data_IF_647216742250
#
_entry.id   IF_647216742250
#
_cell.length_a   1.000
_cell.length_b   1.000
_cell.length_c   1.000
_cell.angle_alpha   90.00
_cell.angle_beta   90.00
_cell.angle_gamma   90.00
#
_symmetry.space_group_name_H-M   'P 1'
#
loop_
_entity.id
_entity.type
_entity.pdbx_description
1 polymer ?
#
# COMPACT_ATOMS: atom_id res chain seq x y z
N UNK A 1 3.73 30.43 -6.12
CA UNK A 1 3.60 29.64 -5.61
C UNK A 1 3.02 28.26 -4.23
N UNK A 2 1.73 29.14 -3.58
CA UNK A 2 1.38 28.40 -2.73
C UNK A 2 0.13 27.50 -3.58
N UNK A 3 -0.23 27.73 -4.63
CA UNK A 3 -1.22 26.77 -5.70
C UNK A 3 -0.66 25.53 -5.94
N UNK A 4 0.10 25.38 -6.68
CA UNK A 4 1.01 24.40 -7.19
C UNK A 4 1.88 23.23 -6.04
N UNK A 5 1.89 23.69 -4.86
CA UNK A 5 2.72 23.25 -3.38
C UNK A 5 1.03 22.46 -3.12
N UNK A 6 0.18 22.91 -2.72
CA UNK A 6 -1.42 22.47 -2.35
C UNK A 6 -1.74 21.34 -3.31
N UNK A 7 -1.42 21.22 -4.84
CA UNK A 7 -1.86 20.44 -5.74
C UNK A 7 -0.77 19.27 -5.37
N UNK A 8 0.46 19.63 -5.58
CA UNK A 8 1.60 18.30 -5.32
C UNK A 8 0.91 17.81 -4.09
N UNK A 9 0.58 18.55 -2.62
CA UNK A 9 0.09 17.22 -1.75
C UNK A 9 -1.05 16.39 -1.42
N UNK A 10 -1.73 17.58 -2.13
CA UNK A 10 -3.58 16.45 -2.64
C UNK A 10 -3.33 15.45 -3.35
N UNK A 11 -2.14 15.31 -4.87
CA UNK A 11 -1.69 14.63 -5.95
C UNK A 11 -1.01 13.70 -4.88
N UNK A 12 0.29 13.97 -3.58
CA UNK A 12 1.01 12.71 -3.34
C UNK A 12 -0.10 12.21 -2.19
N UNK A 13 -0.97 13.15 -1.51
CA UNK A 13 -2.32 11.95 -0.81
C UNK A 13 -2.75 11.02 -1.24
N UNK A 14 -3.48 11.13 -2.48
CA UNK A 14 -4.15 10.45 -3.53
C UNK A 14 -3.04 9.16 -3.80
N UNK A 15 -2.13 9.37 -4.11
CA UNK A 15 -0.83 8.30 -4.53
C UNK A 15 -0.67 7.82 -3.30
N UNK A 16 -0.50 7.85 -1.88
CA UNK A 16 -0.60 7.00 -0.75
C UNK A 16 -1.65 6.08 -0.28
N UNK A 17 -2.78 7.15 -0.68
CA UNK A 17 -4.27 5.81 -0.46
C UNK A 17 -4.19 5.14 -1.75
N UNK A 18 -3.51 5.39 -2.81
CA UNK A 18 -3.59 3.92 -3.75
C UNK A 18 -2.47 2.71 -3.57
N UNK A 19 -1.69 3.46 -3.55
CA UNK A 19 -0.64 2.28 -2.63
C UNK A 19 -0.90 1.42 -1.84
N UNK A 20 -1.75 2.05 -0.56
CA UNK A 20 -1.89 1.29 0.62
C UNK A 20 -3.08 0.11 0.32
N UNK A 21 -4.05 1.26 -0.63
CA UNK A 21 -5.11 0.30 -1.16
C UNK A 21 -4.77 -1.39 -2.07
N UNK A 22 -3.77 -0.63 -2.87
CA UNK A 22 -2.85 -1.50 -3.62
C UNK A 22 -2.27 -3.14 -3.00
N UNK A 23 -1.65 -2.37 -1.92
CA UNK A 23 -1.12 -2.88 -0.99
C UNK A 23 -1.58 -4.51 -0.33
N UNK A 24 -3.25 -3.59 0.39
CA UNK A 24 -4.16 -4.48 0.83
C UNK A 24 -4.65 -5.31 -0.19
N UNK A 25 -4.89 -4.92 -1.38
CA UNK A 25 -5.48 -6.32 -2.47
C UNK A 25 -4.77 -7.31 -2.74
N UNK A 26 -3.25 -6.77 -3.26
CA UNK A 26 -2.01 -7.10 -3.53
C UNK A 26 -1.83 -8.15 -2.76
N UNK A 27 -2.29 -8.00 -1.10
CA UNK A 27 -2.14 -8.72 -0.28
C UNK A 27 -2.60 -10.24 -0.45
N UNK A 28 -4.09 -9.94 -0.12
CA UNK A 28 -5.37 -10.43 -0.46
C UNK A 28 -5.08 -11.46 -1.21
N UNK A 29 -4.57 -11.00 -2.32
CA UNK A 29 -4.59 -12.33 -3.70
C UNK A 29 -3.75 -12.66 -3.83
N UNK A 30 -2.65 -12.57 -2.92
CA UNK A 30 -1.35 -13.30 -2.94
C UNK A 30 -1.50 -14.91 -1.85
N UNK A 31 -2.10 -14.11 -0.72
CA UNK A 31 -2.07 -15.03 0.25
C UNK A 31 -3.28 -16.11 0.09
N UNK A 32 -4.29 -15.95 -0.99
CA UNK A 32 -5.63 -16.92 -1.36
C UNK A 32 -5.02 -17.50 -2.28
N UNK A 33 -4.48 -16.72 -3.42
CA UNK A 33 -4.20 -17.13 -4.49
C UNK A 33 -2.60 -18.01 -4.76
N UNK A 34 -1.54 -17.45 -4.44
CA UNK A 34 -0.36 -17.99 -4.87
C UNK A 34 0.04 -19.50 -3.68
N UNK A 35 0.50 -20.35 -3.93
CA UNK A 35 1.21 -21.76 -3.70
C UNK A 35 -0.44 -22.49 -3.18
N UNK A 36 -1.19 -21.92 -3.99
CA UNK A 36 -2.72 -22.86 -3.67
C UNK A 36 -2.95 -23.60 -5.08
N UNK A 37 -3.12 -24.48 -5.25
CA UNK A 37 -3.63 -25.69 -6.59
C UNK A 37 -4.74 -25.86 -6.43
N UNK A 38 -5.53 -25.76 -5.46
CA UNK A 38 -6.88 -25.56 -5.94
C UNK A 38 -7.63 -24.39 -5.62
N UNK A 39 -6.96 -23.38 -6.14
CA UNK A 39 -7.49 -21.85 -7.04
C UNK A 39 -7.01 -21.38 -7.72
N UNK A 40 -7.46 -21.25 -9.20
CA UNK A 40 -6.74 -20.39 -10.32
C UNK A 40 -7.49 -19.28 -10.39
N UNK A 41 -6.32 -18.57 -11.31
CA UNK A 41 -7.00 -17.11 -11.68
C UNK A 41 -6.82 -17.26 -13.21
N UNK A 42 -8.33 -17.56 -13.38
CA UNK A 42 -8.09 -17.25 -14.93
C UNK A 42 -7.90 -18.90 -15.49
N UNK A 43 -7.42 -19.85 -15.48
CA UNK A 43 -6.75 -21.27 -15.62
C UNK A 43 -5.31 -20.98 -15.00
N UNK A 44 -5.03 -20.57 -14.68
CA UNK A 44 -3.59 -20.21 -14.01
C UNK A 44 -3.33 -20.37 -12.62
N UNK A 45 -1.91 -20.84 -12.39
CA UNK A 45 -1.87 -21.46 -10.86
C UNK A 45 -0.10 -20.72 -10.67
N UNK A 46 -0.25 -20.05 -9.32
CA UNK A 46 1.10 -19.10 -8.93
C UNK A 46 1.95 -20.15 -8.00
N UNK A 47 2.84 -20.28 -8.01
CA UNK A 47 4.17 -21.34 -7.08
C UNK A 47 5.54 -20.56 -6.86
N UNK A 48 5.61 -20.44 -5.78
CA UNK A 48 6.72 -19.72 -5.15
C UNK A 48 7.81 -20.90 -5.26
N UNK A 49 8.74 -20.97 -6.10
CA UNK A 49 10.35 -21.39 -5.85
C UNK A 49 10.61 -21.69 -4.73
N UNK A 50 11.50 -23.07 -4.24
CA UNK A 50 11.81 -22.80 -2.81
C UNK A 50 12.77 -23.64 -2.80
N UNK A 51 13.56 -24.05 -3.95
CA UNK A 51 14.71 -25.51 -4.33
C UNK A 51 15.61 -24.66 -5.77
N UNK A 52 16.95 -24.74 -5.81
CA UNK A 52 16.86 -24.82 -6.74
C UNK A 52 17.31 -25.92 -7.83
N UNK A 53 16.46 -26.97 -7.71
CA UNK A 53 16.43 -28.06 -8.50
C UNK A 53 15.89 -28.20 -9.54
N UNK A 54 15.73 -26.95 -10.39
CA UNK A 54 15.70 -26.70 -11.45
C UNK A 54 16.25 -25.57 -12.42
N UNK A 55 17.43 -24.87 -11.39
CA UNK A 55 18.30 -23.99 -11.78
C UNK A 55 19.07 -23.80 -12.82
N UNK A 56 19.72 -24.93 -13.35
CA UNK A 56 20.31 -25.44 -14.45
C UNK A 56 20.04 -24.80 -15.85
N UNK A 57 18.61 -24.75 -15.73
CA UNK A 57 17.94 -24.55 -16.91
C UNK A 57 16.94 -23.67 -17.34
N UNK A 58 16.04 -23.27 -15.96
CA UNK A 58 14.49 -22.97 -16.03
C UNK A 58 14.60 -21.88 -15.36
N UNK A 59 14.24 -22.03 -13.96
CA UNK A 59 14.20 -21.10 -12.89
C UNK A 59 14.71 -21.24 -11.85
N UNK A 60 14.96 -20.69 -10.12
CA UNK A 60 15.75 -20.53 -9.22
C UNK A 60 14.87 -20.36 -8.02
N UNK A 61 15.30 -21.23 -7.15
CA UNK A 61 15.14 -20.54 -5.90
C UNK A 61 14.23 -19.14 -5.42
N UNK A 62 13.38 -18.56 -5.00
CA UNK A 62 12.99 -17.37 -5.29
C UNK A 62 11.90 -16.69 -6.20
N UNK A 63 11.81 -17.21 -7.54
CA UNK A 63 11.42 -17.35 -8.51
C UNK A 63 9.50 -17.63 -7.82
N UNK A 64 8.93 -16.82 -9.08
CA UNK A 64 7.11 -17.40 -8.86
C UNK A 64 6.67 -18.22 -10.30
N UNK A 65 6.77 -19.23 -10.79
CA UNK A 65 6.31 -19.92 -11.51
C UNK A 65 4.78 -20.03 -11.82
N UNK A 66 4.56 -19.63 -13.26
CA UNK A 66 3.19 -19.73 -13.55
C UNK A 66 2.78 -21.16 -14.32
N UNK A 67 1.65 -21.96 -13.53
CA UNK A 67 1.19 -23.14 -14.20
C UNK A 67 0.24 -23.04 -14.85
N UNK A 68 -0.47 -23.95 -16.32
CA UNK A 68 -1.67 -23.83 -16.49
C UNK A 68 -2.35 -25.20 -15.91
N UNK A 69 -2.84 -25.41 -15.92
CA UNK A 69 -3.73 -27.01 -15.86
C UNK A 69 -4.07 -27.44 -17.39
N UNK A 70 -4.09 -28.77 -17.63
CA UNK A 70 -3.97 -29.43 -19.13
C UNK A 70 -4.10 -30.68 -19.03
N UNK A 71 -4.78 -31.30 -20.00
CA UNK A 71 -5.03 -32.45 -20.37
C UNK A 71 -3.54 -33.50 -20.21
N UNK A 72 -3.32 -34.37 -18.79
CA UNK A 72 -2.48 -35.07 -18.97
C UNK A 72 -1.64 -35.65 -20.17
N UNK A 73 -2.82 -36.27 -20.92
CA UNK A 73 -2.54 -37.08 -22.31
C UNK A 73 -1.92 -36.19 -22.97
N UNK A 74 -1.58 -35.23 -22.84
CA UNK A 74 -1.06 -34.06 -23.87
C UNK A 74 0.50 -33.93 -23.83
N UNK A 75 0.79 -34.28 -22.36
CA UNK A 75 1.99 -33.87 -22.09
C UNK A 75 3.00 -35.44 -22.86
N UNK A 76 4.24 -33.89 -22.71
CA UNK A 76 5.14 -34.95 -23.56
C UNK A 76 6.74 -35.11 -22.85
N UNK A 77 7.85 -35.54 -23.47
CA UNK A 77 8.94 -35.10 -22.82
C UNK A 77 9.76 -34.22 -23.26
N UNK A 78 10.68 -33.50 -22.07
CA UNK A 78 11.08 -32.18 -22.12
C UNK A 78 10.09 -31.34 -21.46
N UNK A 79 8.52 -31.68 -21.67
CA UNK A 79 7.30 -30.40 -21.08
C UNK A 79 7.83 -30.22 -19.59
N UNK A 80 7.87 -29.45 -18.47
CA UNK A 80 8.01 -29.12 -17.24
C UNK A 80 6.60 -29.40 -16.55
N UNK A 81 6.36 -30.01 -15.24
CA UNK A 81 5.44 -30.09 -14.82
C UNK A 81 5.26 -30.13 -13.17
N UNK A 82 4.20 -29.63 -12.56
CA UNK A 82 4.10 -29.30 -11.46
C UNK A 82 3.28 -30.31 -10.67
N UNK A 83 3.55 -30.81 -9.98
CA UNK A 83 2.84 -32.09 -9.27
C UNK A 83 3.16 -32.16 -8.10
N UNK A 84 1.59 -33.16 -7.26
CA UNK A 84 2.02 -33.47 -5.74
C UNK A 84 3.27 -35.00 -5.43
N UNK A 85 3.85 -34.75 -4.69
CA UNK A 85 4.97 -35.60 -4.82
C UNK A 85 4.47 -36.92 -4.16
N UNK A 86 4.69 -38.15 -4.68
CA UNK A 86 4.34 -39.43 -3.59
C UNK A 86 5.36 -40.16 -3.01
N UNK A 87 6.99 -39.30 -3.42
CA UNK A 87 8.05 -40.17 -2.62
C UNK A 87 8.21 -39.69 -1.23
N UNK A 88 8.03 -40.82 -0.27
CA UNK A 88 8.22 -40.48 1.40
C UNK A 88 8.85 -39.30 1.71
N UNK A 89 9.59 -39.27 1.43
CA UNK A 89 10.87 -38.04 1.92
C UNK A 89 10.15 -36.94 1.48
N UNK A 90 9.28 -37.09 0.82
CA UNK A 90 8.40 -35.03 -0.06
C UNK A 90 6.98 -35.15 -0.36
N UNK A 91 6.73 -36.68 0.64
CA UNK A 91 5.14 -36.44 0.29
C UNK A 91 4.24 -35.42 0.56
N UNK A 92 3.22 -35.38 -0.57
CA UNK A 92 2.60 -34.42 -0.84
C UNK A 92 2.80 -33.03 -1.02
N UNK A 93 4.28 -32.92 -0.95
CA UNK A 93 4.99 -31.38 -1.60
C UNK A 93 4.71 -31.05 -2.93
N UNK A 94 4.94 -30.00 -3.19
CA UNK A 94 4.66 -29.67 -4.77
C UNK A 94 5.86 -29.49 -5.23
N UNK A 95 5.92 -30.10 -5.77
CA UNK A 95 7.35 -30.34 -6.94
C UNK A 95 7.01 -30.15 -8.56
N UNK A 96 7.86 -29.43 -9.04
CA UNK A 96 8.13 -29.20 -10.73
C UNK A 96 9.34 -29.31 -11.14
N UNK A 97 9.17 -30.43 -11.87
CA UNK A 97 10.16 -31.43 -12.75
C UNK A 97 9.85 -31.31 -13.82
N UNK A 98 11.21 -31.76 -14.95
CA UNK A 98 11.34 -31.85 -15.89
C UNK A 98 10.69 -33.36 -16.52
N UNK A 99 10.08 -33.82 -17.27
CA UNK A 99 9.40 -35.22 -17.61
C UNK A 99 10.59 -35.22 -19.02
N UNK A 100 11.21 -36.65 -17.96
CA UNK A 100 12.24 -37.64 -18.79
C UNK A 100 11.72 -38.70 -20.13
N UNK A 101 10.68 -39.10 -19.16
CA UNK A 101 10.24 -39.97 -20.08
C UNK A 101 8.78 -40.23 -19.84
N UNK A 102 7.49 -40.35 -20.69
CA UNK A 102 6.72 -40.90 -20.27
C UNK A 102 6.12 -42.32 -20.33
N UNK A 103 5.82 -42.87 -19.18
CA UNK A 103 5.33 -44.35 -19.05
C UNK A 103 4.15 -44.72 -19.23
N UNK A 104 3.98 -45.72 -20.13
CA UNK A 104 3.05 -46.57 -20.37
C UNK A 104 2.55 -47.58 -20.53
N UNK A 105 1.35 -48.44 -19.87
CA UNK A 105 1.46 -49.80 -19.95
C UNK A 105 1.30 -50.44 -20.72
N UNK A 106 1.73 -52.14 -21.03
CA UNK A 106 1.34 -52.99 -22.75
C UNK A 106 0.05 -52.56 -23.46
N UNK A 107 -0.72 -52.03 -22.74
CA UNK A 107 -2.18 -51.39 -23.14
C UNK A 107 -1.99 -50.28 -24.00
N UNK A 108 -0.77 -49.53 -23.79
CA UNK A 108 -0.99 -47.89 -23.90
C UNK A 108 -1.57 -47.26 -23.34
N UNK A 109 -1.69 -47.51 -22.11
CA UNK A 109 -2.69 -46.20 -21.23
C UNK A 109 -1.34 -45.78 -20.47
N UNK A 110 -1.40 -44.81 -20.18
CA UNK A 110 -0.62 -43.57 -19.24
C UNK A 110 -0.50 -44.23 -17.72
N UNK A 111 0.77 -44.56 -17.17
CA UNK A 111 1.08 -44.85 -15.88
C UNK A 111 1.21 -43.54 -15.11
N UNK A 112 1.74 -42.67 -15.54
CA UNK A 112 2.85 -41.61 -14.83
C UNK A 112 4.28 -41.02 -16.15
N UNK A 113 4.94 -40.14 -14.98
CA UNK A 113 5.81 -39.42 -15.76
C UNK A 113 7.14 -39.89 -15.26
N UNK A 114 8.16 -40.27 -15.66
CA UNK A 114 9.59 -40.24 -14.95
C UNK A 114 10.21 -38.80 -15.13
N UNK A 115 9.76 -37.86 -14.22
CA UNK A 115 10.82 -36.74 -14.06
C UNK A 115 12.12 -36.48 -13.56
N UNK A 116 12.62 -35.28 -13.20
CA UNK A 116 13.96 -34.74 -12.92
C UNK A 116 13.98 -33.55 -12.80
N UNK A 117 14.68 -33.09 -11.61
CA UNK A 117 15.54 -31.75 -11.52
C UNK A 117 16.78 -31.28 -12.55
N UNK A 118 16.64 -30.84 -13.12
CA UNK A 118 17.50 -29.77 -14.32
C UNK A 118 19.10 -30.04 -13.74
N UNK A 119 19.46 -29.61 -12.23
CA UNK A 119 20.39 -29.32 -11.76
C UNK A 119 21.00 -30.39 -11.47
N UNK A 120 20.60 -31.44 -10.75
CA UNK A 120 21.34 -32.75 -10.65
C UNK A 120 21.39 -33.75 -11.34
N UNK A 121 19.95 -33.57 -12.57
CA UNK A 121 20.21 -34.85 -13.76
C UNK A 121 19.37 -35.62 -13.63
N UNK A 122 19.42 -36.20 -12.38
CA UNK A 122 19.01 -37.45 -11.84
C UNK A 122 17.80 -37.63 -12.09
N UNK A 123 17.12 -38.82 -12.46
CA UNK A 123 15.70 -39.10 -11.97
C UNK A 123 15.05 -39.14 -10.65
N UNK A 124 13.82 -38.54 -10.38
CA UNK A 124 13.05 -39.02 -8.98
C UNK A 124 13.10 -40.40 -9.19
N UNK A 125 12.94 -40.61 -7.76
CA UNK A 125 12.61 -41.75 -7.25
C UNK A 125 11.22 -43.00 -7.51
N UNK A 126 10.10 -41.90 -7.47
CA UNK A 126 9.07 -42.19 -8.09
C UNK A 126 8.24 -41.36 -9.06
N UNK A 127 7.31 -42.39 -9.63
CA UNK A 127 6.71 -41.43 -10.69
C UNK A 127 5.71 -40.25 -10.32
N UNK A 128 5.43 -39.16 -11.27
CA UNK A 128 4.52 -38.64 -11.16
C UNK A 128 3.20 -38.89 -11.41
N UNK A 129 2.48 -39.08 -11.07
CA UNK A 129 0.73 -40.10 -11.41
C UNK A 129 0.19 -38.85 -12.16
N UNK A 130 -0.73 -39.39 -12.83
CA UNK A 130 -1.63 -38.39 -13.57
C UNK A 130 -2.67 -37.59 -12.72
N UNK A 131 -2.83 -38.70 -12.03
CA UNK A 131 -4.14 -37.99 -10.29
C UNK A 131 -3.55 -36.50 -9.85
N UNK A 132 -2.02 -36.70 -9.71
CA UNK A 132 -1.30 -35.73 -9.02
C UNK A 132 -0.77 -35.02 -9.44
N UNK A 133 -1.11 -34.67 -11.26
CA UNK A 133 -0.48 -33.52 -12.18
C UNK A 133 -1.55 -32.24 -11.34
N UNK A 134 -0.62 -31.08 -11.39
CA UNK A 134 -1.18 -29.78 -11.05
C UNK A 134 -1.59 -29.07 -12.02
N UNK A 135 -0.49 -29.35 -13.09
CA UNK A 135 -0.42 -28.57 -14.35
C UNK A 135 0.98 -28.64 -14.73
N UNK A 136 1.03 -28.03 -16.73
CA UNK A 136 2.25 -27.43 -17.38
C UNK A 136 2.79 -26.32 -16.63
N UNK A 137 3.98 -25.92 -16.49
CA UNK A 137 4.59 -24.72 -16.50
C UNK A 137 4.80 -24.15 -17.90
N UNK A 138 4.45 -22.70 -17.38
CA UNK A 138 4.25 -21.58 -19.00
C UNK A 138 5.45 -20.89 -19.07
N UNK A 139 5.78 -19.87 -17.95
CA UNK A 139 6.95 -19.11 -17.86
C UNK A 139 7.38 -18.82 -16.04
N UNK A 140 8.30 -18.22 -15.90
CA UNK A 140 8.94 -17.96 -14.75
C UNK A 140 9.11 -16.14 -14.28
N UNK A 141 8.51 -15.82 -13.41
CA UNK A 141 8.89 -14.37 -12.93
C UNK A 141 10.02 -14.06 -12.27
N UNK A 142 11.47 -14.06 -12.54
CA UNK A 142 12.76 -13.44 -12.06
C UNK A 142 11.89 -13.38 -10.05
N UNK A 143 12.64 -13.86 -9.15
CA UNK A 143 12.57 -13.20 -7.84
C UNK A 143 11.21 -12.25 -7.16
N UNK A 144 9.79 -12.86 -7.59
CA UNK A 144 8.85 -12.29 -7.49
C UNK A 144 8.38 -13.04 -6.25
N UNK A 145 8.46 -14.51 -6.42
CA UNK A 145 8.97 -15.12 -4.84
C UNK A 145 9.16 -14.45 -3.62
N UNK A 146 10.32 -13.99 -3.73
CA UNK A 146 11.21 -13.16 -2.91
C UNK A 146 10.08 -12.29 -2.15
N UNK A 147 9.45 -11.59 -3.54
CA UNK A 147 8.49 -9.98 -3.01
C UNK A 147 7.82 -10.26 -2.30
N UNK A 148 6.98 -11.84 -3.24
CA UNK A 148 5.35 -12.28 -2.31
C UNK A 148 5.83 -12.74 -0.78
N UNK A 149 6.94 -13.80 -0.86
CA UNK A 149 7.24 -14.17 0.78
C UNK A 149 7.70 -12.50 1.54
N UNK A 150 8.15 -11.75 1.36
CA UNK A 150 8.23 -10.30 2.09
C UNK A 150 7.11 -9.90 2.50
N UNK A 151 6.31 -9.73 1.29
CA UNK A 151 4.84 -8.94 1.22
C UNK A 151 3.55 -9.50 2.66
N UNK A 152 4.13 -10.79 3.10
CA UNK A 152 3.23 -11.95 3.71
C UNK A 152 4.15 -11.45 5.05
N UNK A 153 4.87 -11.08 5.28
CA UNK A 153 6.33 -10.53 6.78
C UNK A 153 5.58 -9.57 7.58
N UNK A 154 5.31 -9.35 8.51
CA UNK A 154 4.67 -8.68 9.33
C UNK A 154 5.27 -6.78 9.09
N UNK A 155 6.79 -6.76 8.72
CA UNK A 155 7.28 -5.47 8.37
C UNK A 155 6.57 -5.17 7.32
N UNK A 156 6.48 -5.90 6.22
CA UNK A 156 6.08 -5.43 4.98
C UNK A 156 4.68 -4.51 5.39
N UNK A 157 3.76 -4.84 6.32
CA UNK A 157 2.34 -4.30 6.75
C UNK A 157 2.75 -3.36 6.89
N UNK A 158 3.78 -3.00 8.13
CA UNK A 158 4.27 -1.32 8.64
C UNK A 158 4.92 -0.76 7.63
N UNK A 159 5.67 -1.37 6.90
CA UNK A 159 6.31 -0.14 5.71
C UNK A 159 5.22 0.13 4.73
N UNK A 160 3.97 -0.67 4.20
CA UNK A 160 3.43 -0.54 3.08
C UNK A 160 1.77 -0.14 3.56
N UNK A 161 1.73 -0.29 4.35
CA UNK A 161 0.48 0.19 5.20
C UNK A 161 0.35 0.94 6.22
N UNK A 162 0.71 0.25 7.29
CA UNK A 162 0.95 1.43 8.55
C UNK A 162 1.42 2.74 8.68
N UNK A 163 2.94 2.80 7.59
CA UNK A 163 3.44 4.25 7.42
C UNK A 163 2.94 5.32 6.54
N UNK A 164 2.18 4.91 5.67
CA UNK A 164 1.73 5.35 4.52
C UNK A 164 -0.12 6.15 5.35
N UNK A 165 -0.53 5.30 5.97
CA UNK A 165 -1.97 5.58 6.96
C UNK A 165 -1.18 6.53 8.33
N UNK A 166 -0.11 6.35 8.90
CA UNK A 166 0.10 7.08 9.73
C UNK A 166 0.93 8.51 9.09
N UNK A 167 1.27 9.01 7.52
CA UNK A 167 1.50 9.97 7.35
C UNK A 167 0.02 10.78 6.71
N UNK A 168 -0.88 9.93 6.19
CA UNK A 168 -2.20 10.73 5.87
C UNK A 168 -2.61 11.18 7.42
N UNK A 169 -3.05 10.61 8.59
CA UNK A 169 -3.46 11.24 9.56
C UNK A 169 -2.81 12.19 10.11
N UNK A 170 -1.06 11.91 10.07
CA UNK A 170 -0.44 13.09 10.75
C UNK A 170 -1.10 14.19 10.31
N UNK A 171 -0.71 14.27 8.29
CA UNK A 171 -1.21 15.52 7.57
C UNK A 171 -2.33 16.10 7.71
N UNK A 172 -3.71 15.57 8.04
CA UNK A 172 -4.86 16.08 8.61
C UNK A 172 -4.89 16.79 10.20
N UNK A 173 -4.27 15.95 11.21
CA UNK A 173 -4.41 16.59 11.99
C UNK A 173 -3.20 17.83 11.84
N UNK A 174 -2.35 17.83 11.22
CA UNK A 174 -1.73 19.33 11.40
C UNK A 174 -2.59 20.21 10.73
N UNK A 175 -3.38 19.95 9.50
CA UNK A 175 -4.01 20.73 8.73
C UNK A 175 -5.60 21.01 9.70
N UNK A 176 -5.57 20.15 10.34
CA UNK A 176 -6.89 20.84 11.84
C UNK A 176 -6.49 21.63 13.17
N UNK A 177 -4.84 21.14 13.47
CA UNK A 177 -3.74 22.64 14.56
C UNK A 177 -3.64 23.68 13.70
N UNK A 178 -3.78 23.73 12.56
CA UNK A 178 -3.29 25.16 11.57
C UNK A 178 -4.26 26.08 11.74
N UNK A 179 -5.55 25.27 11.08
CA UNK A 179 -7.22 26.01 10.84
C UNK A 179 -7.62 26.30 12.76
N UNK A 180 -7.52 25.64 13.53
CA UNK A 180 -7.19 26.01 14.94
C UNK A 180 -6.68 27.41 15.53
N UNK A 181 -5.52 27.47 14.54
CA UNK A 181 -4.32 28.55 15.51
C UNK A 181 -5.16 29.61 14.53
N UNK A 182 -4.94 29.10 13.13
CA UNK A 182 -5.78 30.76 12.41
C UNK A 182 -7.16 31.49 12.86
N UNK A 183 -7.99 30.51 13.14
CA UNK A 183 -9.51 30.92 14.16
C UNK A 183 -9.04 31.56 15.03
N UNK A 184 -8.10 30.89 16.12
CA UNK A 184 -7.64 31.92 17.11
C UNK A 184 -6.89 33.67 17.07
N UNK A 185 -6.01 33.39 15.94
CA UNK A 185 -5.78 35.01 15.78
C UNK A 185 -6.27 35.36 14.77
N UNK A 186 -7.52 35.10 14.47
CA UNK A 186 -8.41 36.27 13.68
C UNK A 186 -9.58 36.80 14.96
N UNK A 187 -9.64 35.54 15.98
CA UNK A 187 -10.75 36.10 17.12
C UNK A 187 -10.06 37.24 17.93
N UNK A 188 -8.43 37.11 18.10
CA UNK A 188 -7.61 38.24 18.86
C UNK A 188 -7.56 39.16 17.92
N UNK A 189 -6.96 39.26 16.69
CA UNK A 189 -7.77 40.62 15.78
C UNK A 189 -8.67 41.19 16.00
N UNK A 190 -9.45 40.56 15.40
CA UNK A 190 -11.04 41.40 16.37
C UNK A 190 -11.38 41.55 17.54
N UNK A 191 -11.34 41.38 17.90
CA UNK A 191 -11.19 41.33 19.67
C UNK A 191 -10.53 42.72 19.94
N UNK A 192 -9.25 42.56 19.33
CA UNK A 192 -8.23 44.08 19.50
C UNK A 192 -9.04 45.00 18.80
N UNK A 193 -9.58 44.99 17.45
CA UNK A 193 -9.99 45.99 16.70
C UNK A 193 -11.08 46.67 17.56
N UNK A 194 -11.94 45.93 18.02
CA UNK A 194 -12.82 46.40 18.47
C UNK A 194 -12.20 47.35 19.84
N UNK A 195 -11.58 47.04 20.59
CA UNK A 195 -11.40 47.47 21.76
C UNK A 195 -10.58 48.85 21.52
N UNK A 196 -9.66 48.95 20.33
CA UNK A 196 -9.09 49.87 19.76
C UNK A 196 -10.05 51.10 19.32
N UNK A 197 -11.41 50.66 18.57
CA UNK A 197 -12.72 51.72 18.47
C UNK A 197 -13.25 52.41 19.81
N UNK A 198 -13.31 51.10 20.45
CA UNK A 198 -13.71 52.03 22.17
C UNK A 198 -13.03 52.88 22.58
N UNK A 199 -11.74 52.60 22.86
CA UNK A 199 -10.99 53.66 23.00
C UNK A 199 -10.88 55.01 22.23
N UNK A 200 -10.93 54.77 21.47
CA UNK A 200 -11.11 55.91 20.15
C UNK A 200 -12.39 56.55 20.67
N UNK A 201 -13.88 56.34 20.41
CA UNK A 201 -14.92 56.81 20.95
C UNK A 201 -14.60 57.84 22.22
N UNK A 202 -13.99 56.98 23.44
CA UNK A 202 -13.73 57.00 24.62
C UNK A 202 -12.79 58.53 24.94
N UNK A 203 -11.55 58.50 23.73
CA UNK A 203 -10.94 59.66 23.80
C UNK A 203 -11.57 60.75 23.22
N UNK A 204 -12.36 60.86 22.04
CA UNK A 204 -13.36 62.09 21.32
C UNK A 204 -14.03 62.55 22.26
N UNK A 205 -14.99 61.24 23.21
CA UNK A 205 -16.07 62.18 23.98
C UNK A 205 -15.46 62.84 24.97
N UNK A 206 -13.92 62.57 25.13
CA UNK A 206 -13.30 63.14 26.55
C UNK A 206 -12.63 64.81 26.16
N UNK A 207 -12.27 64.38 24.63
CA UNK A 207 -11.63 65.57 24.63
C UNK A 207 -12.89 66.70 23.97
N UNK A 208 -14.69 66.10 23.84
CA UNK A 208 -15.50 67.03 23.69
C UNK A 208 -16.08 67.62 25.16
N UNK A 209 -15.76 67.19 25.86
CA UNK A 209 -16.56 67.34 27.37
C UNK A 209 -15.11 68.11 27.51
N UNK A 210 -13.80 68.03 27.57
CA UNK A 210 -13.13 69.33 27.71
C UNK A 210 -12.90 70.56 27.25
N UNK A 211 -13.68 70.42 26.03
CA UNK A 211 -14.09 71.61 25.27
C UNK A 211 -15.47 72.67 25.75
N UNK A 212 -16.00 71.51 26.19
CA UNK A 212 -17.61 71.73 27.21
C UNK A 212 -16.82 73.06 28.25
N UNK A 213 -16.19 72.41 28.95
CA UNK A 213 -15.30 72.67 30.33
C UNK A 213 -14.54 73.99 29.77
N UNK A 214 -13.94 73.69 28.61
CA UNK A 214 -13.12 74.93 28.88
C UNK A 214 -13.88 76.11 27.92
N UNK A 215 -15.53 76.10 27.23
CA UNK A 215 -16.34 76.72 27.25
C UNK A 215 -17.24 77.46 28.40
N UNK A 216 -17.81 76.25 29.41
CA UNK A 216 -18.17 77.28 30.29
C UNK A 216 -17.04 77.73 31.39
N UNK A 217 -15.80 77.25 31.56
CA UNK A 217 -15.16 78.36 32.11
C UNK A 217 -15.10 79.64 32.02
N UNK A 218 -15.07 79.71 29.92
CA UNK A 218 -14.88 81.36 29.63
C UNK A 218 -15.97 82.25 29.91
N UNK A 219 -17.23 81.23 29.61
CA UNK A 219 -18.46 82.19 29.88
C UNK A 219 -18.83 82.43 31.56
N UNK A 220 -18.04 81.24 32.28
CA UNK A 220 -18.27 82.17 33.97
C UNK A 220 -17.23 83.09 34.34
N UNK A 221 -16.14 83.13 33.61
CA UNK A 221 -14.96 84.37 33.84
C UNK A 221 -15.16 85.69 33.11
N UNK A 222 -16.43 85.89 32.43
CA UNK A 222 -17.00 87.00 31.45
C UNK A 222 -18.38 87.25 32.27
N UNK A 223 -19.71 86.50 32.93
CA UNK A 223 -20.20 87.17 33.93
C UNK A 223 -19.48 87.32 35.36
N UNK A 224 -18.71 86.85 35.50
CA UNK A 224 -17.81 87.18 36.60
C UNK A 224 -17.44 88.99 36.16
N UNK A 225 -16.56 89.28 35.27
CA UNK A 225 -16.11 90.34 34.90
C UNK A 225 -17.28 91.53 34.15
N UNK A 226 -18.72 91.02 34.35
CA UNK A 226 -19.57 92.22 33.96
C UNK A 226 -20.50 91.94 35.14
N UNK A 227 -19.98 91.32 36.54
CA UNK A 227 -21.03 91.75 37.75
C UNK A 227 -19.68 92.37 38.90
N UNK A 228 -18.45 93.45 38.36
CA UNK A 228 -17.49 93.57 38.77
C UNK A 228 -17.77 95.42 38.56
N UNK A 229 -18.25 95.39 37.31
CA UNK A 229 -18.40 97.18 37.01
C UNK A 229 -19.84 97.54 37.53
#
# INVERSE_FOLDING_TARGET
MNKTLNILKKVLSYVLVAVALFAVVFTIISVTTVNNSKRSLLGYKFFVVLSDSMSATDFSAGDMIVVKEVDVNTLEKDDIITFYSTDPKSLGEIITHKIREVKKNENGKLIGFETFGTTTGSSDETLAEPTNIIGQYQFSIPSMGYFIQFMKTPVAYIVFVAIPFALIIGSEVYKCFKIINENKKEKLRVETEEREKLLEEERLKNEQMLKEIEELKRRLASEKKDSEE
#
